data_IF_557374875386
#
_entry.id   IF_557374875386
#
_cell.length_a   1.000
_cell.length_b   1.000
_cell.length_c   1.000
_cell.angle_alpha   90.00
_cell.angle_beta   90.00
_cell.angle_gamma   90.00
#
_symmetry.space_group_name_H-M   'P 1'
#
loop_
_entity.id
_entity.type
_entity.pdbx_description
1 polymer ?
#
# COMPACT_ATOMS: atom_id res chain seq x y z
N UNK A 1 -19.40 -28.04 23.99
CA UNK A 1 -18.05 -27.88 23.02
C UNK A 1 -17.35 -26.16 23.30
N UNK A 2 -16.35 -26.11 23.66
CA UNK A 2 -15.56 -24.87 23.56
C UNK A 2 -16.25 -24.23 22.82
N UNK A 3 -16.55 -22.72 23.13
CA UNK A 3 -17.08 -21.81 22.18
C UNK A 3 -16.35 -20.86 21.87
N UNK A 4 -15.78 -21.13 20.80
CA UNK A 4 -14.50 -20.37 19.66
C UNK A 4 -15.01 -19.28 19.51
N UNK A 5 -14.62 -18.10 20.01
CA UNK A 5 -14.50 -16.59 19.86
C UNK A 5 -13.57 -15.99 19.45
N UNK A 6 -13.42 -15.25 17.91
CA UNK A 6 -13.68 -14.17 17.49
C UNK A 6 -12.12 -13.57 18.33
N UNK A 7 -12.77 -12.51 19.31
CA UNK A 7 -11.90 -11.47 20.22
C UNK A 7 -11.00 -12.70 20.52
N UNK A 8 -10.59 -14.10 21.10
CA UNK A 8 -9.65 -14.92 22.06
C UNK A 8 -8.63 -15.18 21.19
N UNK A 9 -8.78 -15.76 20.10
CA UNK A 9 -8.17 -16.44 18.75
C UNK A 9 -7.45 -15.08 18.19
N UNK A 10 -8.10 -14.11 17.24
CA UNK A 10 -7.29 -13.54 16.73
C UNK A 10 -7.31 -12.08 16.79
N UNK A 11 -8.47 -11.33 17.30
CA UNK A 11 -8.75 -10.01 17.81
C UNK A 11 -7.58 -9.34 18.58
N UNK A 12 -7.54 -10.33 19.90
CA UNK A 12 -6.87 -10.11 21.13
C UNK A 12 -5.22 -10.23 21.00
N UNK A 13 -4.65 -10.87 20.41
CA UNK A 13 -3.31 -11.46 20.24
C UNK A 13 -2.91 -10.44 18.84
N UNK A 14 -3.46 -10.61 18.04
CA UNK A 14 -3.63 -9.48 16.77
C UNK A 14 -2.96 -8.01 17.49
N UNK A 15 -3.64 -7.63 18.37
CA UNK A 15 -3.26 -6.18 19.46
C UNK A 15 -2.46 -6.69 19.80
N UNK A 16 -2.08 -7.21 20.74
CA UNK A 16 -0.59 -7.71 21.31
C UNK A 16 0.23 -7.55 20.33
N UNK A 17 0.27 -8.38 19.46
CA UNK A 17 1.07 -8.54 18.31
C UNK A 17 1.65 -6.86 17.70
N UNK A 18 0.58 -6.27 17.53
CA UNK A 18 1.13 -5.12 17.24
C UNK A 18 2.04 -4.02 18.15
N UNK A 19 1.60 -4.02 19.08
CA UNK A 19 2.58 -3.45 20.13
C UNK A 19 4.11 -4.28 20.41
N UNK A 20 3.70 -5.17 19.45
CA UNK A 20 5.42 -6.18 19.71
C UNK A 20 5.91 -5.53 18.29
N UNK A 21 5.09 -4.88 17.07
CA UNK A 21 5.96 -4.20 16.24
C UNK A 21 6.35 -2.93 16.41
N UNK A 22 5.58 -2.58 17.52
CA UNK A 22 6.47 -0.85 17.71
C UNK A 22 4.57 -0.20 17.76
N UNK A 23 3.53 -0.63 17.59
CA UNK A 23 2.47 0.09 17.77
C UNK A 23 2.62 0.80 19.19
N UNK A 24 1.45 1.79 19.56
CA UNK A 24 0.92 2.27 21.03
C UNK A 24 -0.18 2.24 20.90
N UNK A 25 -1.01 1.43 21.47
CA UNK A 25 -2.22 0.97 21.94
C UNK A 25 -2.73 2.65 22.41
N UNK A 26 -4.01 2.96 22.04
CA UNK A 26 -4.69 4.52 22.26
C UNK A 26 -5.89 4.03 23.13
N UNK A 27 -6.38 2.86 23.60
CA UNK A 27 -7.03 2.56 24.25
C UNK A 27 -8.81 2.87 23.72
N UNK A 28 -9.67 2.19 24.16
CA UNK A 28 -11.18 2.31 23.67
C UNK A 28 -11.41 3.79 23.14
N UNK A 29 -11.90 3.73 22.39
CA UNK A 29 -12.54 5.80 21.62
C UNK A 29 -14.09 5.25 21.88
N UNK A 30 -14.69 5.89 22.65
CA UNK A 30 -16.37 5.97 22.71
C UNK A 30 -16.68 7.85 22.06
N UNK A 31 -18.39 7.08 21.77
CA UNK A 31 -18.73 8.45 20.54
C UNK A 31 -18.89 9.38 21.30
N UNK A 32 -18.93 9.93 23.15
CA UNK A 32 -18.51 11.04 23.46
C UNK A 32 -17.14 11.83 23.43
N UNK A 33 -16.02 11.07 22.50
CA UNK A 33 -14.78 11.80 23.11
C UNK A 33 -14.93 12.39 21.43
N UNK A 34 -15.58 12.33 20.39
CA UNK A 34 -16.22 12.59 19.36
C UNK A 34 -15.50 14.39 19.17
N UNK A 35 -14.90 15.45 18.65
CA UNK A 35 -14.61 16.30 18.77
C UNK A 35 -13.42 17.03 19.69
N UNK A 36 -13.17 16.11 20.66
CA UNK A 36 -11.99 16.05 21.51
C UNK A 36 -10.83 15.36 21.34
N UNK A 37 -10.90 14.10 21.60
CA UNK A 37 -10.02 12.87 21.19
C UNK A 37 -10.10 12.46 19.64
N UNK A 38 -11.05 12.51 19.08
CA UNK A 38 -10.97 12.26 17.37
C UNK A 38 -11.67 13.09 16.64
N UNK A 39 -11.99 13.11 15.27
CA UNK A 39 -12.50 13.79 14.72
C UNK A 39 -13.70 13.10 13.70
N UNK A 40 -15.08 13.18 14.61
CA UNK A 40 -16.26 12.61 14.36
C UNK A 40 -16.29 12.03 13.03
N UNK A 41 -16.27 13.12 12.05
CA UNK A 41 -16.20 12.89 10.42
C UNK A 41 -15.26 12.19 9.58
N UNK A 42 -13.86 11.90 10.49
CA UNK A 42 -13.06 11.23 9.63
C UNK A 42 -11.94 9.82 10.39
N UNK A 43 -12.78 9.92 11.46
CA UNK A 43 -12.06 9.09 12.87
C UNK A 43 -10.40 9.56 13.15
N UNK A 44 -9.90 10.66 12.21
CA UNK A 44 -8.29 11.40 12.81
C UNK A 44 -8.42 11.46 14.03
N UNK A 45 -7.05 10.98 15.15
CA UNK A 45 -7.12 11.49 16.35
C UNK A 45 -6.58 13.01 16.12
N UNK A 46 -7.63 13.19 16.89
CA UNK A 46 -6.89 14.94 16.99
C UNK A 46 -5.76 15.48 17.60
N UNK A 47 -5.73 15.11 18.79
CA UNK A 47 -4.20 15.43 19.39
C UNK A 47 -3.21 14.68 19.00
N UNK A 48 -2.55 13.06 18.34
CA UNK A 48 -2.03 13.03 18.06
C UNK A 48 -1.63 13.89 16.18
N UNK A 49 -2.85 13.89 15.95
CA UNK A 49 -2.73 14.94 14.41
C UNK A 49 -1.82 16.04 14.75
N UNK A 50 -2.40 16.68 15.42
CA UNK A 50 -1.81 17.89 15.66
C UNK A 50 -0.76 18.31 16.33
N UNK A 51 -0.30 17.78 16.98
CA UNK A 51 1.04 17.30 17.82
C UNK A 51 2.44 16.83 16.37
N UNK A 52 1.87 15.65 15.89
CA UNK A 52 2.86 15.20 14.71
C UNK A 52 2.80 16.11 13.54
N UNK A 53 1.67 17.15 13.20
CA UNK A 53 1.38 18.16 12.36
C UNK A 53 2.28 19.30 12.48
N UNK A 54 2.51 19.52 14.13
CA UNK A 54 3.51 20.54 13.92
C UNK A 54 5.05 20.24 14.21
N UNK A 55 5.35 19.12 14.61
CA UNK A 55 6.20 18.53 14.89
C UNK A 55 7.15 18.02 13.54
N UNK A 56 6.46 18.09 12.37
CA UNK A 56 6.62 17.89 11.25
C UNK A 56 6.91 18.60 10.14
N UNK A 57 5.94 20.23 10.15
CA UNK A 57 5.72 20.96 9.57
C UNK A 57 5.96 22.68 10.68
N UNK A 58 6.95 22.92 11.34
CA UNK A 58 7.48 24.11 12.31
C UNK A 58 7.09 25.22 11.65
N UNK A 59 7.54 25.61 10.66
CA UNK A 59 7.40 26.52 10.25
C UNK A 59 5.40 26.97 9.33
N UNK A 60 5.16 25.79 9.68
CA UNK A 60 3.21 25.78 9.26
C UNK A 60 2.50 25.47 10.45
N UNK A 61 2.65 25.43 11.78
CA UNK A 61 2.04 24.94 12.54
C UNK A 61 0.85 25.72 13.00
N UNK A 62 0.65 26.65 12.16
CA UNK A 62 -0.63 27.33 12.68
C UNK A 62 -2.02 26.92 11.01
N UNK A 63 -1.39 26.30 10.28
CA UNK A 63 -2.20 25.65 9.32
C UNK A 63 -3.11 24.47 9.54
N UNK A 64 -2.68 23.82 10.86
CA UNK A 64 -3.60 22.13 11.20
C UNK A 64 -5.05 22.48 11.12
N UNK A 65 -5.60 22.83 11.40
CA UNK A 65 -6.94 23.43 11.18
C UNK A 65 -7.50 23.28 9.93
N UNK A 66 -6.56 24.33 9.39
CA UNK A 66 -7.13 24.30 7.84
C UNK A 66 -6.82 23.21 7.04
N UNK A 67 -6.05 22.40 7.28
CA UNK A 67 -5.20 21.21 6.88
C UNK A 67 -6.49 19.94 7.16
N UNK A 68 -6.80 19.93 8.41
CA UNK A 68 -7.65 18.75 8.72
C UNK A 68 -8.85 19.16 7.67
N UNK A 69 -9.41 20.24 7.81
CA UNK A 69 -10.66 20.75 6.98
C UNK A 69 -11.15 20.53 5.35
N UNK A 70 -8.68 20.72 4.65
CA UNK A 70 -9.42 20.18 3.35
C UNK A 70 -8.98 18.94 3.22
N UNK A 71 -8.30 18.00 4.08
CA UNK A 71 -8.62 16.99 4.42
C UNK A 71 -10.32 16.40 4.28
N UNK A 72 -11.24 16.94 5.16
CA UNK A 72 -12.19 16.67 5.25
C UNK A 72 -12.99 16.45 4.10
N UNK A 73 -12.70 17.94 3.08
CA UNK A 73 -13.61 18.50 2.16
C UNK A 73 -13.06 17.49 0.91
N UNK A 74 -11.92 16.98 1.29
CA UNK A 74 -11.27 16.15 -0.06
C UNK A 74 -12.10 14.56 0.10
N UNK A 75 -11.71 14.41 1.57
CA UNK A 75 -12.38 12.86 1.54
C UNK A 75 -13.98 12.51 1.21
N UNK A 76 -14.44 13.12 0.78
CA UNK A 76 -15.74 13.52 0.35
C UNK A 76 -16.14 12.97 -1.17
N UNK A 77 -15.22 13.86 -2.13
CA UNK A 77 -14.91 13.37 -3.28
C UNK A 77 -15.02 12.32 -3.73
N UNK A 78 -15.86 12.10 -5.08
CA UNK A 78 -15.66 10.72 -5.67
C UNK A 78 -14.84 10.16 -6.39
N UNK A 79 -13.50 9.96 -5.68
CA UNK A 79 -12.72 9.88 -6.45
C UNK A 79 -11.70 8.80 -5.90
N UNK A 80 -12.11 7.67 -4.98
CA UNK A 80 -11.56 6.89 -3.90
C UNK A 80 -10.45 6.77 -3.37
N UNK A 81 -10.35 8.58 -2.89
CA UNK A 81 -9.41 9.28 -2.24
C UNK A 81 -7.77 9.54 -2.83
N UNK A 82 -8.10 10.04 -3.70
CA UNK A 82 -6.95 9.77 -4.86
C UNK A 82 -6.38 11.29 -4.44
N UNK A 83 -6.90 12.34 -4.25
CA UNK A 83 -7.03 13.39 -3.81
C UNK A 83 -6.12 13.53 -2.65
N UNK A 84 -6.81 12.78 -1.84
CA UNK A 84 -6.03 12.51 -0.44
C UNK A 84 -5.05 11.98 -0.20
N UNK A 85 -5.19 10.93 -1.15
CA UNK A 85 -3.33 10.14 -1.36
C UNK A 85 -2.31 10.82 -1.84
N UNK A 86 -2.62 11.68 -2.84
CA UNK A 86 -1.67 12.86 -3.15
C UNK A 86 -0.98 13.92 -2.05
N UNK A 87 -2.13 13.92 -1.15
CA UNK A 87 -1.77 15.35 -0.36
C UNK A 87 -1.19 14.05 0.95
N UNK A 88 -0.92 13.03 1.25
CA UNK A 88 -0.45 12.24 1.78
C UNK A 88 0.95 11.82 1.24
N UNK A 89 1.33 12.18 0.33
CA UNK A 89 2.92 11.47 -0.73
C UNK A 89 3.44 13.03 -0.51
N UNK A 90 2.56 14.64 -0.33
CA UNK A 90 3.03 15.54 -0.72
C UNK A 90 4.13 15.98 0.55
N UNK A 91 5.27 16.78 0.15
CA UNK A 91 6.47 17.02 1.24
C UNK A 91 6.37 18.41 1.33
N UNK A 92 5.51 19.31 0.59
CA UNK A 92 5.83 21.01 0.23
C UNK A 92 4.79 21.13 0.01
N UNK A 93 4.17 22.59 0.75
CA UNK A 93 4.60 22.87 1.46
C UNK A 93 4.19 22.62 3.35
N UNK A 94 3.55 21.92 2.99
CA UNK A 94 2.91 20.89 3.92
C UNK A 94 3.01 18.84 4.30
N UNK A 95 3.58 18.78 5.05
CA UNK A 95 3.97 17.01 5.11
C UNK A 95 3.11 16.24 6.30
N UNK A 96 2.60 15.51 6.09
CA UNK A 96 1.83 14.52 6.85
C UNK A 96 2.37 12.91 7.71
N UNK A 97 3.40 12.44 6.57
CA UNK A 97 3.97 11.50 6.98
C UNK A 97 5.25 11.97 6.51
N UNK A 98 6.45 11.25 7.32
CA UNK A 98 7.75 11.48 7.00
C UNK A 98 7.89 10.12 6.21
N UNK A 99 8.15 10.17 5.05
CA UNK A 99 8.30 8.61 4.20
C UNK A 99 10.14 8.57 4.22
N UNK A 100 11.03 9.84 4.98
CA UNK A 100 12.20 9.54 5.00
C UNK A 100 13.08 9.15 6.05
N UNK A 101 12.39 9.42 6.87
CA UNK A 101 12.88 8.64 8.51
C UNK A 101 11.39 8.49 8.86
N UNK A 102 11.75 7.22 9.13
CA UNK A 102 10.24 6.09 9.53
C UNK A 102 10.20 6.56 10.67
N UNK A 103 11.09 7.18 11.71
CA UNK A 103 10.92 7.46 13.27
C UNK A 103 10.68 8.37 13.57
N UNK A 104 10.66 9.46 12.86
CA UNK A 104 9.79 10.62 12.97
C UNK A 104 8.11 10.54 12.98
N UNK A 105 7.89 9.25 12.78
CA UNK A 105 5.93 9.35 12.56
C UNK A 105 5.93 8.89 14.31
N UNK A 106 4.51 8.85 14.26
CA UNK A 106 3.88 7.76 15.51
C UNK A 106 3.58 6.53 15.07
N UNK A 107 2.86 5.71 15.80
CA UNK A 107 1.55 4.51 15.09
C UNK A 107 1.01 4.35 16.30
N UNK A 108 -0.07 4.48 15.83
CA UNK A 108 -1.04 4.11 16.87
C UNK A 108 -2.32 2.83 16.48
N UNK A 109 -2.54 2.23 17.01
CA UNK A 109 -3.77 1.68 17.30
C UNK A 109 -5.16 1.57 18.05
N UNK A 110 -6.61 1.19 17.57
CA UNK A 110 -7.58 0.97 18.82
C UNK A 110 -8.19 -0.09 17.94
N UNK A 111 -9.05 -0.22 18.46
CA UNK A 111 -10.25 -1.67 18.35
C UNK A 111 -11.66 -1.27 18.58
N UNK A 112 -12.49 -2.16 17.62
CA UNK A 112 -13.93 -1.61 17.89
C UNK A 112 -14.23 -0.43 17.16
N UNK A 113 -13.60 0.43 16.89
CA UNK A 113 -13.25 1.91 16.19
C UNK A 113 -14.87 2.05 15.30
N UNK A 114 -15.53 2.93 15.73
CA UNK A 114 -17.09 3.25 14.66
C UNK A 114 -16.71 4.28 14.12
N UNK A 115 -17.12 4.15 12.86
CA UNK A 115 -17.14 5.00 11.59
C UNK A 115 -18.41 5.47 11.21
N UNK A 116 -19.16 6.47 11.69
CA UNK A 116 -20.54 6.76 11.68
C UNK A 116 -20.29 8.01 10.99
N UNK A 117 -21.44 7.72 9.58
CA UNK A 117 -22.57 8.81 9.24
C UNK A 117 -23.91 8.84 9.05
N UNK A 118 -24.56 9.87 10.24
CA UNK A 118 -25.42 9.96 10.33
C UNK A 118 -26.29 8.40 11.08
N UNK A 119 -27.37 7.83 10.40
CA UNK A 119 -27.80 6.34 10.98
C UNK A 119 -26.82 4.90 10.46
N UNK A 120 -26.05 5.33 9.53
CA UNK A 120 -25.27 3.97 8.79
C UNK A 120 -23.88 4.17 9.50
N UNK A 121 -23.68 2.72 10.31
CA UNK A 121 -22.41 2.80 10.76
C UNK A 121 -21.58 1.16 10.04
N UNK A 122 -20.18 1.43 10.51
CA UNK A 122 -19.24 0.48 9.89
C UNK A 122 -18.27 0.70 11.15
N UNK A 123 -17.92 -0.44 11.84
CA UNK A 123 -17.07 -0.66 12.74
C UNK A 123 -15.89 -1.42 12.31
N UNK A 124 -14.54 -1.23 12.55
CA UNK A 124 -13.36 -2.05 12.07
C UNK A 124 -12.99 -2.76 13.48
N UNK A 125 -12.99 -3.90 13.04
CA UNK A 125 -12.48 -4.92 14.53
C UNK A 125 -10.75 -3.74 15.08
N UNK A 126 -10.08 -3.75 14.23
CA UNK A 126 -8.51 -2.87 14.70
C UNK A 126 -8.44 -2.12 13.25
N UNK A 127 -8.30 -0.87 13.85
CA UNK A 127 -7.61 0.45 13.05
C UNK A 127 -6.25 0.79 13.35
N UNK A 128 -5.82 0.99 12.70
CA UNK A 128 -4.02 1.81 12.52
C UNK A 128 -3.77 3.23 11.79
N UNK A 129 -2.95 3.80 13.01
CA UNK A 129 -3.11 5.27 12.62
C UNK A 129 -2.10 6.11 12.33
N UNK A 130 -1.42 6.51 11.42
CA UNK A 130 0.10 7.10 11.23
C UNK A 130 -0.25 8.48 11.93
N UNK A 131 0.38 9.11 12.49
CA UNK A 131 -0.03 10.67 12.69
C UNK A 131 -0.70 11.10 13.19
N UNK A 132 -1.96 9.67 14.07
CA UNK A 132 -3.15 10.30 13.87
C UNK A 132 -4.39 9.91 13.07
N UNK A 133 -3.57 9.57 11.37
CA UNK A 133 -4.68 9.59 10.54
C UNK A 133 -5.23 8.35 10.33
N UNK A 134 -6.03 7.42 10.46
CA UNK A 134 -7.06 5.92 10.19
C UNK A 134 -6.70 5.42 8.77
N UNK A 135 -5.52 5.11 8.67
CA UNK A 135 -4.69 4.63 7.07
C UNK A 135 -4.79 3.42 6.99
N UNK A 136 -4.90 2.69 7.92
CA UNK A 136 -5.14 0.42 7.70
C UNK A 136 -6.31 0.31 8.77
N UNK A 137 -7.40 -0.38 8.06
CA UNK A 137 -8.10 -1.53 9.17
C UNK A 137 -7.95 -2.64 9.03
N UNK A 138 -8.24 -3.57 10.00
CA UNK A 138 -8.16 -5.12 9.88
C UNK A 138 -9.41 -5.46 10.62
N UNK A 139 -9.97 -6.36 9.51
CA UNK A 139 -11.43 -7.13 9.99
C UNK A 139 -10.68 -8.70 10.43
N UNK A 140 -11.18 -9.20 11.50
CA UNK A 140 -10.59 -10.23 12.06
C UNK A 140 -12.20 -11.49 11.95
N UNK A 141 -11.80 -13.10 11.20
CA UNK A 141 -13.14 -13.47 11.65
C UNK A 141 -12.84 -14.81 12.44
N UNK A 142 -13.77 -15.53 13.19
CA UNK A 142 -13.91 -16.80 13.95
C UNK A 142 -12.89 -17.85 12.67
N UNK A 143 -11.61 -18.40 13.20
CA UNK A 143 -11.01 -19.25 12.42
C UNK A 143 -12.26 -20.57 12.49
N UNK A 144 -11.69 -21.54 11.48
CA UNK A 144 -12.77 -22.71 11.39
C UNK A 144 -14.17 -22.25 10.51
N UNK A 145 -14.34 -20.96 10.51
CA UNK A 145 -15.86 -20.39 10.10
C UNK A 145 -15.83 -20.59 8.63
N UNK A 146 -15.95 -21.75 7.86
CA UNK A 146 -15.58 -22.09 6.19
C UNK A 146 -16.44 -21.15 5.44
N UNK A 147 -15.93 -19.94 4.26
CA UNK A 147 -16.43 -18.84 3.73
C UNK A 147 -16.99 -17.93 4.70
N UNK A 148 -16.45 -17.44 5.48
CA UNK A 148 -16.35 -16.36 6.20
C UNK A 148 -15.64 -14.96 5.86
N UNK A 149 -14.52 -16.21 5.33
CA UNK A 149 -13.90 -14.57 4.39
C UNK A 149 -14.46 -14.29 3.17
N UNK A 150 -15.05 -15.30 2.49
CA UNK A 150 -15.90 -14.99 0.87
C UNK A 150 -17.16 -14.39 1.39
N UNK A 151 -17.87 -14.39 2.59
CA UNK A 151 -18.76 -13.54 3.02
C UNK A 151 -18.09 -12.28 3.12
N UNK A 152 -17.37 -12.15 3.67
CA UNK A 152 -16.65 -11.10 4.14
C UNK A 152 -16.28 -10.02 2.70
N UNK A 153 -15.90 -10.85 2.05
CA UNK A 153 -15.74 -9.95 0.32
C UNK A 153 -16.39 -9.66 -0.06
N UNK A 154 -17.65 -10.52 -0.06
CA UNK A 154 -19.34 -10.04 -0.53
C UNK A 154 -19.60 -9.05 0.25
N UNK A 155 -19.89 -8.65 1.22
CA UNK A 155 -20.14 -7.62 2.57
C UNK A 155 -19.73 -6.38 1.53
N UNK A 156 -18.11 -6.25 2.07
CA UNK A 156 -17.55 -4.87 1.36
C UNK A 156 -17.91 -4.69 0.01
N UNK A 157 -17.77 -5.94 -0.98
CA UNK A 157 -17.83 -5.67 -2.33
C UNK A 157 -19.68 -5.13 -2.62
N UNK A 158 -20.38 -5.75 -1.80
CA UNK A 158 -21.72 -5.25 -2.16
C UNK A 158 -22.51 -4.13 -1.43
N UNK A 159 -22.02 -4.18 -0.54
CA UNK A 159 -22.96 -3.37 0.77
C UNK A 159 -22.14 -1.81 0.93
N UNK A 160 -20.80 -2.42 1.24
CA UNK A 160 -19.97 -1.11 1.77
C UNK A 160 -19.24 -0.40 0.78
N UNK A 161 -18.37 -0.88 0.19
CA UNK A 161 -17.90 -0.08 -1.14
C UNK A 161 -18.80 0.41 -2.14
N UNK A 162 -19.82 0.57 -2.05
CA UNK A 162 -21.04 0.93 -3.15
C UNK A 162 -22.24 2.37 -1.73
N UNK A 163 -21.77 1.79 -0.68
CA UNK A 163 -22.43 2.73 0.15
C UNK A 163 -21.78 3.82 0.46
N UNK A 164 -22.40 5.40 -0.48
CA UNK A 164 -21.66 6.25 -0.63
C UNK A 164 -21.46 6.85 0.96
N UNK A 165 -22.15 6.88 1.89
CA UNK A 165 -22.35 6.96 3.32
C UNK A 165 -20.72 6.94 3.89
N UNK A 166 -20.28 5.49 3.48
CA UNK A 166 -18.64 5.58 4.09
C UNK A 166 -17.67 5.85 3.37
N UNK A 167 -17.67 6.69 2.04
CA UNK A 167 -17.45 6.77 0.99
C UNK A 167 -16.14 7.58 1.86
N UNK A 168 -16.13 8.55 3.13
CA UNK A 168 -14.82 9.34 3.43
C UNK A 168 -14.26 8.54 4.26
N UNK A 169 -14.61 7.57 4.94
CA UNK A 169 -13.69 6.38 5.59
C UNK A 169 -13.12 5.05 4.59
N UNK A 170 -13.74 5.17 3.32
CA UNK A 170 -13.18 4.27 2.38
C UNK A 170 -11.85 5.11 1.62
N UNK A 171 -11.94 7.15 1.29
CA UNK A 171 -11.24 7.58 0.61
C UNK A 171 -10.03 7.63 1.77
N UNK A 172 -10.16 8.21 3.12
CA UNK A 172 -8.90 7.89 4.14
C UNK A 172 -8.38 6.42 4.49
N UNK A 173 -8.82 5.28 3.72
CA UNK A 173 -8.17 4.26 4.53
C UNK A 173 -7.46 3.90 2.73
N UNK A 174 -5.93 3.55 3.08
CA UNK A 174 -5.05 2.85 2.30
C UNK A 174 -4.99 1.66 2.06
N UNK A 175 -5.15 0.90 3.25
CA UNK A 175 -4.84 -0.55 3.63
C UNK A 175 -5.95 -1.18 4.21
N UNK A 176 -6.74 -2.68 3.63
CA UNK A 176 -7.71 -2.98 4.44
C UNK A 176 -6.67 -4.64 4.26
N UNK A 177 -6.74 -5.14 5.57
CA UNK A 177 -6.86 -6.43 5.69
C UNK A 177 -7.83 -7.54 6.10
N UNK A 178 -7.87 -8.59 5.68
CA UNK A 178 -8.79 -9.60 6.33
C UNK A 178 -8.59 -10.80 7.27
N UNK A 179 -8.59 -11.45 8.50
CA UNK A 179 -8.03 -12.91 8.46
C UNK A 179 -9.13 -13.56 9.48
N UNK A 180 -9.03 -14.95 9.26
CA UNK A 180 -9.47 -16.04 9.51
C UNK A 180 -8.69 -16.44 10.37
N UNK A 181 -7.41 -15.89 10.35
CA UNK A 181 -6.34 -16.51 11.26
C UNK A 181 -5.88 -18.02 10.91
N UNK A 182 -6.33 -18.50 9.62
CA UNK A 182 -6.36 -20.15 9.42
C UNK A 182 -4.99 -19.84 8.13
N UNK A 183 -4.19 -21.08 7.72
CA UNK A 183 -3.35 -20.95 6.70
C UNK A 183 -4.64 -21.09 5.22
N UNK A 184 -3.63 -20.56 4.37
CA UNK A 184 -4.29 -20.49 3.02
C UNK A 184 -5.15 -22.08 2.89
N UNK A 185 -5.99 -21.93 2.07
CA UNK A 185 -6.66 -23.23 1.51
C UNK A 185 -7.38 -22.96 0.58
N UNK A 186 -7.87 -23.18 -0.86
CA UNK A 186 -8.62 -23.49 -1.62
C UNK A 186 -9.83 -24.34 -1.73
N UNK A 187 -9.86 -25.75 -0.84
CA UNK A 187 -10.81 -26.21 -0.52
C UNK A 187 -11.05 -27.07 -1.98
N UNK A 188 -10.11 -27.51 -3.05
CA UNK A 188 -10.35 -27.74 -4.15
C UNK A 188 -10.67 -27.01 -5.15
N UNK A 189 -10.51 -25.78 -4.90
CA UNK A 189 -10.83 -24.89 -6.08
C UNK A 189 -9.09 -23.99 -6.48
N UNK A 190 -8.92 -23.07 -7.07
CA UNK A 190 -7.92 -22.45 -7.20
C UNK A 190 -7.57 -21.41 -6.46
N UNK A 191 -8.89 -20.59 -6.07
CA UNK A 191 -9.02 -19.40 -5.00
C UNK A 191 -9.05 -19.43 -3.81
N UNK A 192 -7.57 -19.35 -3.13
CA UNK A 192 -8.36 -19.24 -1.08
C UNK A 192 -9.32 -19.02 -0.42
N UNK A 193 -10.23 -19.66 0.15
CA UNK A 193 -11.09 -19.53 0.84
C UNK A 193 -11.52 -19.11 2.50
N UNK A 194 -10.26 -19.42 2.44
CA UNK A 194 -9.65 -19.10 3.96
C UNK A 194 -8.29 -18.60 4.07
N UNK A 195 -7.81 -18.09 5.05
CA UNK A 195 -6.18 -17.16 5.02
C UNK A 195 -6.64 -15.62 5.61
N UNK A 196 -5.55 -15.20 5.51
CA UNK A 196 -5.28 -13.74 5.66
C UNK A 196 -5.36 -12.64 4.31
N UNK A 197 -5.91 -11.94 4.00
CA UNK A 197 -6.30 -11.32 2.60
C UNK A 197 -5.94 -9.87 2.80
N UNK A 198 -5.58 -8.75 1.63
CA UNK A 198 -5.38 -7.85 1.90
C UNK A 198 -6.12 -7.07 0.56
N UNK A 199 -6.37 -5.57 0.50
CA UNK A 199 -6.94 -4.83 -0.45
C UNK A 199 -6.71 -3.54 -0.30
N UNK A 200 -7.27 -2.58 -0.96
CA UNK A 200 -8.00 -1.13 -1.26
C UNK A 200 -9.25 -0.90 -1.35
N UNK A 201 -10.03 -0.10 -0.69
CA UNK A 201 -10.60 0.45 -1.40
C UNK A 201 -11.33 0.51 -2.69
N UNK A 202 -12.53 0.53 -2.98
CA UNK A 202 -13.01 0.43 -4.92
C UNK A 202 -14.58 0.83 -4.91
N UNK A 203 -15.10 1.30 -5.85
CA UNK A 203 -16.31 1.64 -6.06
C UNK A 203 -17.59 0.49 -5.92
N UNK A 204 -16.99 -0.60 -6.36
CA UNK A 204 -17.84 -1.77 -7.15
C UNK A 204 -17.43 -3.04 -6.70
N UNK A 205 -16.24 -3.41 -7.34
CA UNK A 205 -15.00 -4.19 -6.86
C UNK A 205 -13.92 -4.24 -5.81
N UNK A 206 -13.06 -5.09 -5.42
CA UNK A 206 -12.21 -4.73 -4.86
C UNK A 206 -11.23 -6.57 -4.63
N UNK A 207 -10.57 -7.20 -5.64
CA UNK A 207 -9.83 -8.55 -5.08
C UNK A 207 -9.90 -8.64 -3.76
N UNK A 208 -9.67 -9.50 -3.44
CA UNK A 208 -8.46 -9.72 -1.86
C UNK A 208 -8.09 -10.62 -2.44
N UNK A 209 -6.61 -10.19 -2.07
CA UNK A 209 -4.95 -10.98 -2.55
C UNK A 209 -5.08 -11.61 -1.18
N UNK A 210 -4.10 -12.53 -1.60
CA UNK A 210 -3.00 -13.36 -1.06
C UNK A 210 -2.01 -12.78 -0.33
N UNK A 211 -1.31 -12.76 0.59
CA UNK A 211 0.32 -12.10 1.19
C UNK A 211 0.75 -13.40 1.19
N UNK A 212 1.73 -13.69 0.24
CA UNK A 212 3.20 -14.71 0.81
C UNK A 212 4.35 -14.27 0.85
N UNK A 213 4.82 -14.54 2.92
CA UNK A 213 6.27 -13.45 2.86
C UNK A 213 7.11 -14.38 1.87
N UNK A 214 8.60 -13.87 1.41
CA UNK A 214 10.06 -14.70 0.58
C UNK A 214 10.26 -15.44 1.24
N UNK A 215 10.44 -16.57 1.44
CA UNK A 215 10.98 -17.77 1.69
C UNK A 215 11.96 -18.57 0.99
N UNK A 216 12.98 -18.01 0.20
CA UNK A 216 13.55 -18.89 -0.63
C UNK A 216 13.96 -20.38 -0.09
N UNK A 217 13.79 -20.35 1.11
CA UNK A 217 14.47 -21.89 1.93
C UNK A 217 13.38 -22.77 2.53
N UNK A 218 11.70 -22.58 2.40
CA UNK A 218 11.56 -22.53 2.40
C UNK A 218 11.02 -23.31 4.25
N UNK A 219 11.68 -22.51 4.58
CA UNK A 219 12.05 -22.62 5.90
C UNK A 219 10.57 -22.58 6.89
N UNK A 220 10.54 -23.16 8.17
CA UNK A 220 9.07 -22.79 9.04
C UNK A 220 8.89 -21.92 9.39
N UNK A 221 9.66 -20.72 9.67
CA UNK A 221 9.30 -19.28 9.53
C UNK A 221 9.91 -18.80 8.69
N UNK A 222 9.49 -17.96 7.96
CA UNK A 222 9.77 -16.91 6.86
C UNK A 222 10.83 -16.08 7.99
N UNK A 223 12.28 -15.76 7.01
CA UNK A 223 13.16 -15.43 7.42
C UNK A 223 13.03 -13.76 8.18
N UNK A 224 12.49 -13.16 7.19
CA UNK A 224 12.10 -11.76 8.04
C UNK A 224 10.54 -11.79 9.07
N UNK A 225 9.89 -12.89 9.32
CA UNK A 225 8.97 -13.01 10.41
C UNK A 225 10.34 -13.66 11.47
N UNK A 226 11.13 -14.62 11.45
CA UNK A 226 12.04 -14.89 12.70
C UNK A 226 12.93 -13.91 12.76
N UNK A 227 13.39 -12.84 11.68
CA UNK A 227 14.05 -12.40 11.96
C UNK A 227 13.62 -10.46 12.49
N UNK A 228 12.77 -10.34 12.47
CA UNK A 228 11.86 -9.38 13.09
C UNK A 228 12.68 -8.55 14.13
N UNK A 229 12.49 -7.39 14.77
CA UNK A 229 13.19 -6.83 16.01
C UNK A 229 11.76 -6.61 16.69
N UNK A 230 10.90 -7.63 17.06
CA UNK A 230 9.82 -7.51 18.06
C UNK A 230 9.99 -7.23 19.17
N UNK A 231 9.38 -5.96 19.79
CA UNK A 231 9.20 -6.15 21.37
C UNK A 231 9.03 -7.18 21.83
N UNK A 232 9.25 -7.13 23.17
CA UNK A 232 9.14 -7.76 23.88
C UNK A 232 7.52 -7.64 24.44
N UNK A 233 6.68 -8.47 24.90
CA UNK A 233 5.35 -8.17 25.35
C UNK A 233 5.11 -7.58 26.64
N UNK A 234 4.44 -6.22 26.68
CA UNK A 234 4.21 -5.47 27.60
C UNK A 234 3.30 -6.26 28.36
N UNK A 235 3.50 -6.50 29.85
CA UNK A 235 2.32 -7.66 30.61
C UNK A 235 1.32 -6.05 31.21
N UNK A 236 1.82 -4.97 30.95
CA UNK A 236 0.30 -4.10 31.51
C UNK A 236 -0.15 -3.43 30.30
N UNK A 237 0.59 -3.44 29.44
CA UNK A 237 -0.04 -3.12 27.99
C UNK A 237 -1.28 -4.01 28.00
N UNK A 238 -0.43 -5.44 27.80
CA UNK A 238 -1.31 -6.45 27.53
C UNK A 238 -2.62 -6.55 28.42
N UNK A 239 -2.54 -6.51 29.54
CA UNK A 239 -3.88 -6.28 30.86
C UNK A 239 -4.39 -5.52 30.50
N UNK A 240 -4.06 -4.17 30.14
CA UNK A 240 -5.02 -3.09 29.66
C UNK A 240 -5.43 -3.44 28.53
N UNK A 241 -5.11 -4.03 27.48
CA UNK A 241 -5.71 -4.51 25.97
C UNK A 241 -6.88 -5.02 26.33
N UNK A 242 -6.47 -6.43 27.26
CA UNK A 242 -7.72 -7.45 27.72
C UNK A 242 -8.27 -7.09 28.69
N UNK A 243 -8.07 -5.60 29.48
CA UNK A 243 -9.47 -4.91 30.61
C UNK A 243 -10.39 -4.28 29.46
N UNK A 244 -9.89 -3.45 28.49
CA UNK A 244 -10.59 -2.53 27.99
C UNK A 244 -11.35 -3.83 26.98
N UNK A 245 -11.59 -4.72 26.75
CA UNK A 245 -12.79 -5.84 25.56
C UNK A 245 -13.18 -7.15 26.91
N UNK A 246 -13.06 -6.75 28.29
CA UNK A 246 -13.63 -7.60 29.31
C UNK A 246 -13.06 -8.96 28.63
N UNK A 247 -12.20 -9.05 27.97
CA UNK A 247 -11.15 -10.46 28.29
C UNK A 247 -9.79 -10.97 28.93
N UNK A 248 -9.81 -10.19 30.57
CA UNK A 248 -8.47 -10.50 31.13
C UNK A 248 -8.27 -12.26 31.59
N UNK A 249 -10.44 -12.69 31.67
CA UNK A 249 -9.90 -14.54 32.06
C UNK A 249 -9.14 -15.18 31.06
N UNK A 250 -8.87 -14.78 29.92
CA UNK A 250 -8.24 -15.46 28.71
C UNK A 250 -6.77 -15.35 28.50
N UNK A 251 -6.63 -14.46 29.56
CA UNK A 251 -4.80 -14.65 29.63
C UNK A 251 -4.00 -15.78 29.56
N UNK A 252 -4.68 -16.82 30.70
CA UNK A 252 -3.88 -17.90 31.29
C UNK A 252 -4.09 -19.13 30.41
N UNK A 253 -5.46 -18.66 29.20
CA UNK A 253 -5.45 -19.59 28.23
C UNK A 253 -4.68 -20.06 27.70
N UNK A 254 -4.54 -21.79 27.27
CA UNK A 254 -3.99 -21.84 26.29
C UNK A 254 -4.01 -21.66 24.99
N UNK A 255 -4.99 -21.25 24.57
CA UNK A 255 -5.58 -20.83 23.08
C UNK A 255 -5.08 -19.48 23.09
N UNK A 256 -5.31 -18.34 23.90
CA UNK A 256 -4.81 -17.29 23.65
C UNK A 256 -3.41 -17.90 23.62
N UNK A 257 -2.56 -18.00 24.71
CA UNK A 257 -1.23 -18.25 24.46
C UNK A 257 -0.43 -18.79 23.02
N UNK A 258 -1.14 -19.40 22.61
CA UNK A 258 -0.43 -20.44 21.32
C UNK A 258 -0.91 -19.09 20.47
N UNK A 259 -1.77 -17.92 20.41
CA UNK A 259 -2.36 -17.47 18.80
C UNK A 259 -1.45 -16.18 19.25
N UNK A 260 -1.01 -15.80 20.80
CA UNK A 260 0.57 -14.50 20.88
C UNK A 260 1.63 -15.05 19.63
N UNK A 261 2.19 -16.29 19.65
CA UNK A 261 3.16 -16.89 18.37
C UNK A 261 3.18 -15.78 17.18
N UNK A 262 4.71 -15.28 17.04
CA UNK A 262 4.48 -14.82 15.30
C UNK A 262 4.07 -14.78 14.24
N UNK A 263 4.07 -16.32 14.34
CA UNK A 263 4.27 -17.10 13.16
C UNK A 263 2.59 -17.72 12.79
N UNK A 264 1.63 -17.10 13.92
CA UNK A 264 0.02 -17.27 13.53
C UNK A 264 0.03 -16.50 12.15
N UNK A 265 -0.89 -16.98 11.13
CA UNK A 265 -1.30 -16.30 9.61
C UNK A 265 -1.73 -14.79 10.07
N UNK A 266 -2.98 -14.41 10.79
CA UNK A 266 -2.62 -13.00 11.24
C UNK A 266 -1.56 -12.28 11.94
N UNK A 267 -0.81 -13.19 12.42
CA UNK A 267 0.29 -12.34 13.07
C UNK A 267 1.44 -11.86 11.62
N UNK A 268 1.61 -13.36 10.86
CA UNK A 268 2.70 -13.05 9.71
C UNK A 268 2.00 -11.98 9.02
N UNK A 269 0.88 -12.05 8.35
CA UNK A 269 0.44 -10.38 7.64
C UNK A 269 0.85 -9.31 8.29
N UNK A 270 0.35 -9.24 9.32
CA UNK A 270 0.50 -7.97 10.44
C UNK A 270 2.19 -7.79 10.14
N UNK A 271 2.98 -8.49 10.57
CA UNK A 271 4.32 -8.12 10.89
C UNK A 271 4.37 -7.92 9.22
N UNK A 272 3.78 -8.62 8.14
CA UNK A 272 4.88 -8.41 6.30
C UNK A 272 4.05 -7.16 6.31
N UNK A 273 3.12 -6.57 6.57
CA UNK A 273 2.27 -5.15 5.47
C UNK A 273 1.61 -4.23 6.79
N UNK A 274 2.59 -4.34 7.78
CA UNK A 274 1.98 -3.62 8.93
C UNK A 274 3.38 -2.93 10.02
N UNK A 275 4.08 -3.39 9.64
CA UNK A 275 5.22 -2.91 10.01
C UNK A 275 6.10 -1.67 9.74
N UNK A 276 6.54 -0.92 10.72
CA UNK A 276 6.19 0.38 10.17
C UNK A 276 7.20 0.69 8.90
N UNK A 277 8.08 0.84 8.84
CA UNK A 277 9.30 0.14 7.65
C UNK A 277 8.19 0.11 6.23
N UNK A 278 7.49 -1.26 6.19
CA UNK A 278 6.85 -1.69 4.98
C UNK A 278 5.86 -1.05 4.87
N UNK A 279 4.54 -0.85 6.15
CA UNK A 279 3.45 0.11 5.79
C UNK A 279 3.65 1.34 4.90
N UNK A 280 4.89 1.56 5.16
CA UNK A 280 5.26 3.37 4.69
C UNK A 280 5.50 3.31 3.06
N UNK A 281 6.45 2.04 2.99
CA UNK A 281 6.91 2.08 1.62
C UNK A 281 5.81 1.65 0.96
N UNK A 282 4.66 0.72 1.78
CA UNK A 282 3.59 0.02 0.76
C UNK A 282 2.44 1.89 0.69
N UNK A 283 2.15 2.71 1.04
CA UNK A 283 1.64 3.92 1.42
C UNK A 283 2.27 4.64 0.33
N UNK A 284 3.90 4.67 -0.23
CA UNK A 284 4.50 5.26 -0.69
C UNK A 284 4.16 5.04 -2.19
N UNK A 285 4.60 3.81 -2.35
CA UNK A 285 4.70 3.56 -3.33
C UNK A 285 4.16 1.94 -4.23
N UNK A 286 3.09 1.84 -3.23
CA UNK A 286 2.26 0.66 -3.77
C UNK A 286 0.75 0.55 -3.66
N UNK A 287 0.67 1.63 -3.69
CA UNK A 287 -0.97 1.78 -4.20
C UNK A 287 -1.18 2.86 -5.80
N UNK A 288 -1.72 2.34 -6.63
CA UNK A 288 -1.96 2.93 -8.31
C UNK A 288 -3.23 3.30 -8.42
N UNK A 289 -3.54 4.57 -9.02
CA UNK A 289 -5.15 4.69 -9.36
C UNK A 289 -5.33 4.66 -11.00
N UNK A 290 -6.24 3.82 -11.43
CA UNK A 290 -6.19 3.15 -12.75
C UNK A 290 -7.37 4.04 -13.09
N UNK A 291 -7.69 4.57 -14.74
CA UNK A 291 -8.57 4.85 -15.10
C UNK A 291 -9.17 3.81 -16.25
N UNK A 292 -10.29 2.72 -16.24
CA UNK A 292 -10.39 1.90 -17.06
C UNK A 292 -11.54 2.39 -17.97
N UNK A 293 -11.02 2.76 -19.25
CA UNK A 293 -12.06 2.66 -20.12
C UNK A 293 -12.76 1.49 -21.21
N UNK A 294 -14.07 1.35 -21.08
CA UNK A 294 -14.57 0.44 -22.06
C UNK A 294 -16.08 0.88 -22.84
N UNK A 295 -15.72 0.12 -23.97
CA UNK A 295 -17.09 0.32 -24.99
C UNK A 295 -17.96 -0.79 -24.08
N UNK A 296 -19.19 -0.29 -24.29
CA UNK A 296 -20.06 -1.18 -23.74
C UNK A 296 -21.48 -0.49 -24.35
N UNK A 297 -21.95 -1.40 -25.49
CA UNK A 297 -23.43 -1.17 -26.37
C UNK A 297 -23.04 0.74 -27.07
N UNK A 298 -21.79 1.00 -27.64
CA UNK A 298 -21.00 2.01 -28.21
C UNK A 298 -20.84 3.25 -27.36
N UNK A 299 -21.57 3.19 -26.29
CA UNK A 299 -20.75 3.94 -25.02
C UNK A 299 -19.39 3.81 -24.56
N UNK A 300 -18.20 4.72 -24.16
CA UNK A 300 -17.44 4.43 -23.28
C UNK A 300 -17.78 5.08 -21.61
N UNK A 301 -17.72 3.89 -21.12
CA UNK A 301 -17.90 4.06 -19.87
C UNK A 301 -16.31 3.97 -19.68
N UNK A 302 -15.89 4.62 -17.94
CA UNK A 302 -14.72 5.02 -17.19
C UNK A 302 -14.84 4.98 -16.00
N UNK A 303 -13.85 3.75 -15.74
CA UNK A 303 -14.17 3.20 -14.30
C UNK A 303 -12.91 3.51 -13.65
N UNK A 304 -12.96 4.19 -12.51
CA UNK A 304 -11.82 4.10 -11.68
C UNK A 304 -11.49 3.11 -10.43
N UNK A 305 -10.14 2.45 -10.45
CA UNK A 305 -10.02 1.49 -9.71
C UNK A 305 -8.49 2.19 -8.85
N UNK A 306 -8.63 1.47 -7.58
CA UNK A 306 -7.68 1.77 -6.74
C UNK A 306 -7.06 0.38 -6.52
N UNK A 307 -5.55 0.24 -7.29
CA UNK A 307 -4.69 -1.14 -6.78
C UNK A 307 -3.78 -0.95 -6.12
N UNK A 308 -3.52 -2.01 -5.52
CA UNK A 308 -2.43 -2.37 -4.62
C UNK A 308 -1.67 -3.20 -5.03
N UNK A 309 -0.20 -3.08 -4.98
CA UNK A 309 0.76 -3.69 -5.25
C UNK A 309 0.70 -5.12 -4.67
N UNK A 310 0.98 -6.33 -5.50
CA UNK A 310 0.64 -7.96 -5.26
C UNK A 310 2.03 -7.96 -4.63
N UNK A 311 2.30 -9.10 -3.62
CA UNK A 311 3.31 -9.41 -3.09
C UNK A 311 4.33 -9.81 -3.60
N UNK A 312 4.61 -10.46 -4.85
CA UNK A 312 5.67 -10.57 -6.01
C UNK A 312 6.38 -9.13 -6.25
N UNK A 313 5.58 -8.20 -6.71
CA UNK A 313 5.93 -6.60 -6.96
C UNK A 313 6.52 -5.87 -5.93
N UNK A 314 6.11 -6.36 -4.48
CA UNK A 314 6.45 -5.80 -3.38
C UNK A 314 8.03 -6.70 -2.99
N UNK A 315 8.50 -7.62 -3.13
CA UNK A 315 9.76 -8.50 -2.82
C UNK A 315 10.67 -8.17 -4.40
N UNK A 316 9.73 -7.77 -5.45
CA UNK A 316 10.61 -7.87 -6.73
C UNK A 316 11.37 -6.15 -6.23
N UNK A 317 10.92 -4.98 -6.33
CA UNK A 317 11.09 -3.96 -5.88
C UNK A 317 11.82 -3.32 -4.74
N UNK A 318 11.68 -4.42 -3.71
CA UNK A 318 12.43 -4.41 -2.43
C UNK A 318 13.85 -4.94 -2.90
N UNK A 319 13.99 -5.86 -3.51
CA UNK A 319 15.44 -6.90 -4.07
C UNK A 319 16.06 -6.01 -4.99
N UNK A 320 15.79 -5.31 -5.85
CA UNK A 320 16.00 -4.13 -6.96
C UNK A 320 16.49 -3.10 -6.08
N UNK A 321 15.97 -2.14 -5.02
CA UNK A 321 16.31 -1.16 -4.47
C UNK A 321 17.63 -2.36 -3.60
N UNK A 322 17.25 -3.05 -2.96
CA UNK A 322 18.95 -3.82 -2.60
C UNK A 322 20.05 -3.34 -2.54
N UNK A 323 19.28 -4.64 -4.58
CA UNK A 323 20.86 -4.60 -5.42
C UNK A 323 21.71 -3.10 -6.05
N UNK A 324 20.78 -2.15 -6.25
CA UNK A 324 21.09 -0.90 -6.65
C UNK A 324 21.98 -0.40 -5.66
N UNK A 325 21.94 -0.51 -4.73
CA UNK A 325 22.53 -0.03 -3.06
C UNK A 325 23.58 -0.58 -2.82
N UNK A 326 23.84 -2.34 -3.20
CA UNK A 326 25.20 -3.09 -3.52
C UNK A 326 26.02 -2.88 -4.93
N UNK A 327 25.28 -1.53 -5.24
CA UNK A 327 26.49 -0.97 -6.63
C UNK A 327 26.38 -2.28 -7.77
N UNK A 328 25.18 -2.72 -7.96
CA UNK A 328 24.37 -3.60 -9.17
C UNK A 328 23.92 -2.81 -9.85
N UNK A 329 24.22 -2.68 -11.30
CA UNK A 329 23.26 -1.70 -12.37
C UNK A 329 22.50 -2.68 -13.62
N UNK A 330 22.77 -4.20 -13.46
CA UNK A 330 21.40 -5.06 -14.08
C UNK A 330 21.41 -6.38 -13.29
N UNK A 331 20.33 -6.94 -13.67
CA UNK A 331 19.59 -8.27 -13.01
C UNK A 331 18.64 -8.57 -13.74
N UNK A 332 17.80 -10.05 -13.48
CA UNK A 332 16.95 -10.58 -13.78
C UNK A 332 15.33 -10.26 -12.99
N UNK A 333 14.10 -10.27 -13.47
CA UNK A 333 13.22 -10.21 -12.51
C UNK A 333 12.28 -11.64 -12.77
N UNK A 334 12.32 -13.09 -12.87
CA UNK A 334 11.70 -13.74 -13.19
C UNK A 334 10.21 -13.82 -12.69
N UNK A 335 9.29 -13.54 -13.73
CA UNK A 335 7.91 -14.23 -13.14
C UNK A 335 7.09 -14.52 -14.05
N UNK A 336 6.24 -15.12 -13.40
CA UNK A 336 4.90 -15.94 -14.20
C UNK A 336 4.07 -14.69 -15.17
N UNK A 337 3.59 -15.27 -16.15
CA UNK A 337 2.89 -14.46 -16.92
C UNK A 337 1.82 -13.70 -16.36
N UNK A 338 1.10 -12.98 -16.35
CA UNK A 338 -0.25 -11.98 -15.84
C UNK A 338 0.43 -12.18 -14.64
N UNK A 339 1.24 -12.04 -13.76
CA UNK A 339 1.89 -11.47 -12.46
C UNK A 339 1.66 -10.13 -12.33
N UNK A 340 1.39 -9.28 -13.14
CA UNK A 340 1.32 -8.01 -13.13
C UNK A 340 2.79 -7.65 -13.97
N UNK A 341 3.80 -7.63 -14.37
CA UNK A 341 5.21 -6.73 -14.72
C UNK A 341 4.97 -5.78 -15.01
N UNK A 342 4.14 -5.11 -16.06
CA UNK A 342 3.83 -3.29 -16.56
C UNK A 342 3.12 -2.99 -15.34
N UNK A 343 2.27 -3.67 -14.32
CA UNK A 343 2.23 -2.75 -12.96
C UNK A 343 3.27 -2.59 -12.37
N UNK A 344 4.12 -3.86 -12.38
CA UNK A 344 5.76 -3.14 -11.36
C UNK A 344 6.55 -2.20 -11.79
N UNK A 345 6.62 -2.11 -13.34
CA UNK A 345 7.22 -1.06 -13.94
C UNK A 345 6.76 0.24 -13.88
N UNK A 346 5.39 0.73 -13.56
CA UNK A 346 4.79 1.15 -12.86
C UNK A 346 5.55 1.85 -11.65
N UNK A 347 5.39 0.80 -10.83
CA UNK A 347 5.83 1.67 -9.58
C UNK A 347 7.25 1.53 -9.48
N UNK A 348 8.08 1.15 -10.15
CA UNK A 348 9.46 1.14 -10.27
C UNK A 348 10.00 2.76 -10.74
N UNK A 349 9.07 3.26 -11.62
CA UNK A 349 9.41 4.80 -12.00
C UNK A 349 9.10 5.53 -10.73
N UNK A 350 8.11 5.11 -9.97
CA UNK A 350 8.66 6.20 -8.65
C UNK A 350 9.65 5.81 -7.85
N UNK A 351 9.93 4.61 -7.48
CA UNK A 351 10.90 4.33 -6.34
C UNK A 351 12.20 4.90 -7.22
N UNK A 352 12.55 4.36 -8.33
CA UNK A 352 13.66 4.70 -8.67
C UNK A 352 13.89 6.12 -8.85
N UNK A 353 13.15 6.86 -8.94
CA UNK A 353 13.03 8.15 -9.24
C UNK A 353 13.32 8.86 -7.97
N UNK A 354 12.97 8.65 -6.94
CA UNK A 354 12.73 8.73 -5.74
C UNK A 354 14.57 8.04 -5.10
N UNK A 355 14.85 7.37 -5.75
CA UNK A 355 15.90 6.45 -5.43
C UNK A 355 17.42 6.95 -5.39
N UNK A 356 16.69 7.70 -6.85
CA UNK A 356 18.24 8.68 -7.69
C UNK A 356 18.36 9.80 -7.73
N UNK A 357 17.12 10.36 -7.28
CA UNK A 357 17.06 12.22 -6.39
C UNK A 357 17.92 12.15 -5.43
N UNK A 358 18.07 10.81 -4.32
CA UNK A 358 18.79 11.45 -3.26
C UNK A 358 20.08 11.14 -3.81
N UNK A 359 20.11 11.02 -4.48
CA UNK A 359 21.95 10.76 -5.14
C UNK A 359 21.71 12.22 -6.30
N UNK A 360 21.50 13.13 -6.39
CA UNK A 360 21.20 14.21 -7.52
C UNK A 360 21.22 13.66 -8.48
N UNK A 361 20.79 13.03 -8.88
CA UNK A 361 20.56 12.26 -10.34
C UNK A 361 18.62 12.56 -10.62
N UNK A 362 18.58 12.71 -11.54
CA UNK A 362 17.28 12.23 -12.57
C UNK A 362 17.26 10.80 -13.12
N UNK A 363 16.38 10.63 -12.81
CA UNK A 363 15.84 9.16 -13.54
C UNK A 363 15.41 9.11 -14.57
N UNK A 364 15.49 8.90 -15.57
CA UNK A 364 14.63 8.12 -17.32
C UNK A 364 14.31 6.84 -17.45
N UNK A 365 13.29 6.26 -17.13
CA UNK A 365 13.33 5.13 -17.48
C UNK A 365 12.26 4.91 -18.97
N UNK A 366 12.89 3.77 -19.58
CA UNK A 366 12.56 3.21 -20.63
C UNK A 366 12.42 1.73 -20.40
N UNK A 367 11.13 1.32 -21.07
CA UNK A 367 10.58 0.17 -21.04
C UNK A 367 10.28 0.05 -22.93
N UNK A 368 10.91 -1.55 -22.86
CA UNK A 368 11.51 -1.66 -24.07
C UNK A 368 10.54 -3.32 -24.00
N UNK A 369 10.09 -3.37 -25.59
CA UNK A 369 9.55 -4.15 -25.69
C UNK A 369 9.83 -5.06 -27.30
N UNK A 370 9.57 -6.34 -27.20
CA UNK A 370 9.38 -6.56 -29.19
C UNK A 370 8.47 -6.03 -30.22
N UNK A 371 7.28 -6.34 -29.43
CA UNK A 371 6.41 -5.88 -30.41
C UNK A 371 5.37 -5.17 -30.52
N UNK A 372 4.55 -4.44 -31.83
CA UNK A 372 4.05 -3.24 -31.81
C UNK A 372 3.35 -3.25 -30.63
N UNK A 373 2.33 -3.87 -30.60
CA UNK A 373 0.80 -4.51 -30.29
C UNK A 373 1.58 -4.40 -28.70
N UNK A 374 2.62 -4.69 -28.30
CA UNK A 374 2.64 -4.93 -26.66
C UNK A 374 3.37 -3.16 -26.21
N UNK A 375 4.11 -2.71 -27.24
CA UNK A 375 3.98 -1.35 -27.05
C UNK A 375 2.93 -0.31 -27.05
N UNK A 376 2.26 -0.44 -27.76
CA UNK A 376 0.32 0.07 -27.45
C UNK A 376 -0.07 -0.36 -26.29
N UNK A 377 0.01 -1.59 -25.44
CA UNK A 377 -0.84 -2.45 -24.81
C UNK A 377 -0.17 -1.47 -22.96
N UNK A 378 1.61 -1.39 -23.48
CA UNK A 378 2.31 -1.25 -22.32
C UNK A 378 2.06 0.54 -22.00
N UNK A 379 1.86 0.91 -23.33
CA UNK A 379 1.63 2.88 -23.41
C UNK A 379 0.13 3.00 -22.69
N UNK A 380 -0.78 2.55 -22.94
CA UNK A 380 -2.27 2.41 -22.29
C UNK A 380 -2.39 2.01 -20.66
N UNK A 381 -1.08 0.48 -20.10
CA UNK A 381 -1.73 0.94 -19.22
C UNK A 381 -0.80 1.56 -18.63
N UNK A 382 0.40 2.33 -19.17
CA UNK A 382 1.37 3.25 -18.03
C UNK A 382 0.07 4.52 -18.17
N UNK A 383 -0.12 5.00 -18.88
CA UNK A 383 -1.33 6.08 -19.54
C UNK A 383 -2.56 6.07 -18.34
N UNK A 384 -2.85 4.35 -18.29
CA UNK A 384 -4.32 4.30 -17.41
C UNK A 384 -3.96 4.59 -15.90
N UNK A 385 -2.82 4.09 -15.72
CA UNK A 385 -2.17 4.74 -14.18
C UNK A 385 -1.23 6.28 -13.75
N UNK A 386 -1.83 6.82 -14.84
CA UNK A 386 -1.32 7.94 -14.97
C UNK A 386 0.10 8.68 -15.42
N UNK A 387 0.64 7.80 -16.17
CA UNK A 387 2.15 8.20 -16.07
C UNK A 387 2.03 9.12 -17.59
N UNK A 388 2.88 10.25 -17.65
CA UNK A 388 2.92 10.73 -18.84
C UNK A 388 3.73 9.79 -20.23
N UNK A 389 3.63 9.58 -20.75
CA UNK A 389 4.20 8.15 -22.08
C UNK A 389 4.85 9.03 -23.04
N UNK A 390 5.91 8.66 -23.57
CA UNK A 390 6.50 9.01 -24.83
C UNK A 390 6.79 7.91 -25.34
N UNK A 391 6.66 8.11 -26.81
CA UNK A 391 7.24 6.77 -27.85
C UNK A 391 8.32 7.62 -28.27
N UNK A 392 9.35 6.74 -28.87
CA UNK A 392 9.78 6.47 -29.70
C UNK A 392 9.95 6.34 -31.24
N UNK A 393 8.96 7.16 -32.28
CA UNK A 393 8.41 6.41 -33.69
C UNK A 393 9.79 6.19 -34.58
N UNK A 394 10.61 7.10 -34.18
CA UNK A 394 12.52 6.57 -34.95
C UNK A 394 13.40 6.60 -34.31
N UNK A 395 14.63 6.12 -34.42
CA UNK A 395 15.90 6.17 -33.98
C UNK A 395 16.59 7.39 -33.64
N UNK A 396 16.01 8.26 -34.41
CA UNK A 396 16.79 9.74 -34.39
C UNK A 396 15.99 10.66 -33.73
N UNK A 397 14.51 10.51 -33.02
CA UNK A 397 13.91 10.73 -32.03
C UNK A 397 14.54 10.08 -30.76
N UNK A 398 14.44 8.58 -30.58
CA UNK A 398 15.11 8.14 -29.54
C UNK A 398 16.50 8.53 -28.84
N UNK A 399 17.52 8.77 -30.27
CA UNK A 399 18.50 9.66 -29.50
C UNK A 399 18.77 11.08 -29.26
N UNK A 400 17.42 11.47 -29.57
CA UNK A 400 16.99 12.97 -29.07
C UNK A 400 16.73 13.05 -27.33
N UNK A 401 15.62 11.80 -27.42
CA UNK A 401 15.61 11.82 -26.15
C UNK A 401 16.89 11.80 -25.02
N UNK A 402 17.44 10.21 -25.51
CA UNK A 402 18.53 10.08 -25.02
C UNK A 402 19.75 11.69 -24.86
N UNK A 403 19.58 12.76 -25.83
CA UNK A 403 20.47 13.94 -25.29
C UNK A 403 19.57 14.83 -25.03
N UNK A 404 18.58 14.67 -24.50
CA UNK A 404 17.57 15.94 -24.13
C UNK A 404 18.31 15.38 -22.75
N UNK A 405 18.70 16.68 -21.75
CA UNK A 405 18.90 17.04 -20.32
C UNK A 405 16.88 17.03 -19.44
N UNK A 406 15.88 17.53 -20.18
CA UNK A 406 14.90 17.71 -19.72
C UNK A 406 14.15 16.30 -18.72
N UNK A 407 13.98 16.58 -17.43
CA UNK A 407 13.37 15.36 -16.71
C UNK A 407 12.12 15.39 -17.30
N UNK A 408 11.73 16.49 -17.69
CA UNK A 408 10.40 16.80 -17.60
C UNK A 408 9.65 17.40 -18.67
N UNK A 409 9.03 16.99 -19.77
CA UNK A 409 8.24 17.87 -20.76
C UNK A 409 7.23 18.37 -20.00
N UNK A 410 7.31 19.12 -19.43
CA UNK A 410 6.13 20.07 -18.76
C UNK A 410 6.51 20.76 -17.52
N UNK A 411 5.85 21.91 -16.68
CA UNK A 411 5.90 22.19 -15.13
C UNK A 411 4.96 20.98 -14.22
N UNK A 412 4.65 20.12 -14.79
CA UNK A 412 3.39 19.38 -14.06
C UNK A 412 4.09 18.51 -13.14
N UNK A 413 5.60 18.45 -12.99
CA UNK A 413 5.71 17.35 -11.74
C UNK A 413 5.36 16.30 -11.92
N UNK A 414 4.92 15.39 -13.47
CA UNK A 414 4.31 14.24 -13.31
C UNK A 414 5.41 13.43 -13.53
N UNK A 415 5.16 11.82 -13.05
CA UNK A 415 6.66 10.93 -13.59
C UNK A 415 6.36 10.63 -14.89
N UNK A 416 7.48 10.44 -15.79
CA UNK A 416 7.44 10.14 -16.64
C UNK A 416 7.88 8.03 -17.60
N UNK A 417 7.83 7.93 -18.54
CA UNK A 417 8.01 6.84 -18.71
C UNK A 417 7.89 6.56 -20.75
N UNK A 418 9.14 6.60 -21.07
CA UNK A 418 9.30 6.39 -22.85
C UNK A 418 9.24 4.74 -23.10
N UNK A 419 8.29 4.57 -23.66
CA UNK A 419 8.19 3.15 -24.35
C UNK A 419 8.49 2.33 -25.71
N UNK A 420 9.78 1.90 -25.68
CA UNK A 420 10.28 2.11 -27.14
C UNK A 420 10.17 0.62 -27.43
N UNK A 421 10.34 0.15 -29.10
CA UNK A 421 10.19 -1.32 -29.21
C UNK A 421 12.36 -0.90 -29.29
N UNK A 422 12.00 -2.35 -29.31
CA UNK A 422 13.77 -3.23 -29.73
C UNK A 422 14.09 -3.03 -30.49
N UNK A 423 13.77 -2.97 -31.84
CA UNK A 423 13.98 -2.96 -33.36
C UNK A 423 14.38 -1.88 -33.86
N UNK A 424 14.23 -0.94 -32.85
CA UNK A 424 14.65 0.41 -33.05
C UNK A 424 15.96 0.53 -32.54
N UNK A 425 16.63 -0.43 -31.65
CA UNK A 425 18.31 -0.62 -31.74
C UNK A 425 19.00 -1.31 -32.16
N UNK A 426 18.21 -2.02 -32.95
CA UNK A 426 19.05 -3.39 -33.91
C UNK A 426 19.44 -2.85 -35.25
N UNK A 427 18.99 -1.25 -35.72
CA UNK A 427 19.14 -1.07 -36.66
C UNK A 427 20.77 -0.35 -37.19
N UNK A 428 21.56 -0.58 -36.34
CA UNK A 428 22.62 0.25 -36.59
C UNK A 428 24.27 -0.60 -35.32
N UNK A 429 25.32 -0.33 -35.75
CA UNK A 429 26.54 -0.89 -34.84
C UNK A 429 27.16 0.55 -34.45
N UNK A 430 26.74 1.75 -34.67
CA UNK A 430 27.40 2.26 -34.22
C UNK A 430 27.36 2.85 -32.56
N UNK A 431 28.54 3.19 -31.76
CA UNK A 431 28.34 3.59 -30.72
C UNK A 431 27.78 4.82 -30.40
N UNK A 432 26.87 4.53 -29.73
CA UNK A 432 26.27 6.10 -28.91
C UNK A 432 27.19 7.15 -28.05
N UNK A 433 28.09 7.68 -28.90
CA UNK A 433 28.58 9.11 -28.13
C UNK A 433 27.48 10.18 -27.03
N UNK A 434 27.81 9.53 -25.94
CA UNK A 434 27.09 10.92 -24.75
C UNK A 434 27.93 11.86 -24.86
N UNK A 435 27.38 13.12 -24.54
CA UNK A 435 27.67 14.42 -23.92
C UNK A 435 28.55 13.78 -22.81
N UNK A 436 29.63 14.16 -22.55
CA UNK A 436 29.79 14.19 -20.74
C UNK A 436 30.13 15.21 -19.80
N UNK A 437 29.21 15.76 -20.07
CA UNK A 437 28.49 17.12 -19.64
C UNK A 437 27.08 16.53 -18.78
N UNK A 438 26.58 15.24 -19.27
CA UNK A 438 25.37 14.70 -19.07
C UNK A 438 25.65 13.95 -17.47
N UNK A 439 26.25 14.41 -16.61
CA UNK A 439 26.76 13.69 -15.73
C UNK A 439 25.82 13.52 -14.53
N UNK A 440 24.32 14.28 -14.55
CA UNK A 440 23.07 13.68 -13.43
C UNK A 440 22.63 13.41 -14.02
N UNK A 441 22.75 12.64 -15.18
CA UNK A 441 21.18 11.26 -15.72
C UNK A 441 21.83 9.85 -15.80
N UNK A 442 20.68 9.46 -14.61
CA UNK A 442 20.65 8.29 -14.72
C UNK A 442 19.44 7.13 -15.78
N UNK A 443 20.24 6.95 -16.54
CA UNK A 443 18.63 5.61 -17.64
C UNK A 443 19.19 4.64 -16.88
N UNK A 444 17.51 4.64 -17.08
CA UNK A 444 16.77 2.99 -16.33
C UNK A 444 16.20 2.15 -17.73
N UNK A 445 16.70 0.72 -18.05
CA UNK A 445 16.16 0.10 -18.93
C UNK A 445 15.25 -1.12 -18.52
N UNK A 446 14.20 -1.36 -18.75
CA UNK A 446 13.35 -2.28 -18.56
C UNK A 446 13.05 -3.04 -19.69
N UNK A 447 13.57 -4.41 -19.79
CA UNK A 447 13.10 -5.04 -20.61
C UNK A 447 11.56 -5.64 -20.57
N UNK A 448 10.52 -6.17 -20.93
CA UNK A 448 10.47 -6.91 -21.02
C UNK A 448 9.61 -8.15 -22.68
N UNK A 449 9.63 -8.99 -21.76
CA UNK A 449 9.45 -10.02 -23.00
C UNK A 449 10.46 -10.34 -24.69
N UNK A 450 11.64 -9.42 -24.70
CA UNK A 450 12.57 -9.01 -25.52
C UNK A 450 13.50 -10.55 -25.66
N UNK A 451 12.76 -10.73 -26.17
CA UNK A 451 13.74 -12.18 -26.71
C UNK A 451 14.16 -12.10 -27.91
N UNK A 452 15.39 -12.29 -28.14
CA UNK A 452 16.34 -12.29 -28.64
C UNK A 452 16.36 -12.81 -30.26
#
# INVERSE_FOLDING_TARGET
MKQFSEATRVQMPAMVHLTRLGYTYFGKIYEDMSGTVYDGDTNILLPVFEEQFKKLNPSHEGEFLQVLQDIRKELNDDDLGRGFYQRLKNVSPVKLIDFEDIGNNTFHFTAEFTCKNGQDEFRPDITLFINGLPLCFIEVKKPNNHGGMVAESNRMNKERFPNKKFRRFINITQLMIFSNNMEYDAMGGIVPIQGAFYCTGARSYSPFNCFREENIGSQKIAPYHRDYPYKEIDKEEEKRILSDYNCQVIHTSPEYQTNLDINTPTNRILTSMCSPERLLYIIRYGIAYVKMEREVDGKIESTDQKHIMRYQQLFASLAIKKKLSEGMRSGVVWHTQGSGKTALSFYLTYILNDYFAKQHKVAKLYFIVDRLDLLEQASQEFEARGLVVSTANSRAELMEHFRSNQAQHGASGQAEITVVNIQRFSEDKEKVKFNDYATNLQRIFILDEAQL
#
